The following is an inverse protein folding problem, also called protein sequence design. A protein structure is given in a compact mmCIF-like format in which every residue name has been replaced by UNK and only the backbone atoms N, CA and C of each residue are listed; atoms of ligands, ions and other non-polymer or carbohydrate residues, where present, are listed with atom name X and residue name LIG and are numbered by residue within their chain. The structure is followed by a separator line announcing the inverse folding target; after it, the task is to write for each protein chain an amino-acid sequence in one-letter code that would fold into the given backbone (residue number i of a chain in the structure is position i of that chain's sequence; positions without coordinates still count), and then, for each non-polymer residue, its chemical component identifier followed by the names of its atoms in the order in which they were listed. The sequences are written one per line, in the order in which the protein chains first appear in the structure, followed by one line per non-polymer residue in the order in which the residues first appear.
data_IF_149534638973
#
_entry.id   IF_149534638973
#
_cell.length_a   1.000
_cell.length_b   1.000
_cell.length_c   1.000
_cell.angle_alpha   90.00
_cell.angle_beta   90.00
_cell.angle_gamma   90.00
#
_symmetry.space_group_name_H-M   'P 1'
#
loop_
_entity.id
_entity.type
_entity.pdbx_description
1 polymer ?
#
# COMPACT_ATOMS: atom_id res chain seq x y z
N UNK A 1 -28.78 12.95 22.86
CA UNK A 1 -27.93 13.17 21.95
C UNK A 1 -27.42 12.08 21.00
N UNK A 2 -28.52 12.43 19.52
CA UNK A 2 -27.98 11.22 18.70
C UNK A 2 -26.26 12.05 18.44
N UNK A 3 -25.90 10.83 18.15
CA UNK A 3 -24.34 11.00 17.73
C UNK A 3 -24.12 11.52 16.48
N UNK A 4 -23.47 12.26 16.08
CA UNK A 4 -23.09 12.85 14.70
C UNK A 4 -22.81 11.56 13.84
N UNK A 5 -23.36 11.41 13.07
CA UNK A 5 -23.11 10.12 12.07
C UNK A 5 -21.58 10.43 11.54
N UNK A 6 -20.88 9.20 11.08
CA UNK A 6 -19.41 9.61 10.51
C UNK A 6 -19.23 10.44 9.16
N UNK A 7 -18.50 11.49 9.07
CA UNK A 7 -18.53 11.45 7.48
C UNK A 7 -17.41 10.42 6.57
N UNK A 8 -18.09 10.29 5.09
CA UNK A 8 -17.26 9.85 4.29
C UNK A 8 -16.03 10.66 3.44
N UNK A 9 -15.02 10.27 3.12
CA UNK A 9 -14.27 11.10 2.39
C UNK A 9 -14.66 11.19 1.27
N UNK A 10 -14.70 12.23 0.54
CA UNK A 10 -15.69 12.26 -0.82
C UNK A 10 -14.25 12.31 -1.81
N UNK A 11 -15.09 12.20 -3.07
CA UNK A 11 -14.25 12.13 -4.37
C UNK A 11 -13.67 12.97 -4.68
N UNK A 12 -12.27 13.56 -4.82
CA UNK A 12 -11.77 14.85 -5.40
C UNK A 12 -11.26 14.64 -6.11
N UNK A 13 -11.44 15.34 -6.93
CA UNK A 13 -10.97 15.54 -8.28
C UNK A 13 -9.99 16.13 -9.11
N UNK A 14 -9.35 17.09 -8.16
CA UNK A 14 -8.18 18.09 -8.33
C UNK A 14 -7.49 18.58 -7.41
N UNK A 15 -6.49 18.98 -7.36
CA UNK A 15 -5.59 19.08 -6.48
C UNK A 15 -5.82 19.83 -5.35
N UNK A 16 -6.82 21.25 -5.71
CA UNK A 16 -7.55 22.13 -5.22
C UNK A 16 -8.68 22.02 -4.05
N UNK A 17 -9.64 20.72 -4.41
CA UNK A 17 -10.06 20.35 -4.05
C UNK A 17 -9.95 19.63 -2.67
N UNK A 18 -8.65 18.96 -3.04
CA UNK A 18 -8.07 18.35 -1.85
C UNK A 18 -7.17 18.81 -0.37
N UNK A 19 -6.98 20.23 -1.03
CA UNK A 19 -6.16 21.21 -0.25
C UNK A 19 -7.96 21.95 0.57
N UNK A 20 -8.38 22.26 0.01
CA UNK A 20 -9.88 22.50 0.86
C UNK A 20 -10.28 22.18 1.58
N UNK A 21 -10.30 20.62 1.35
CA UNK A 21 -11.13 19.77 2.36
C UNK A 21 -9.94 19.38 3.32
N UNK A 22 -8.49 19.13 3.08
CA UNK A 22 -7.49 19.29 4.35
C UNK A 22 -7.51 20.52 5.34
N UNK A 23 -8.16 21.44 4.98
CA UNK A 23 -7.88 22.95 6.11
C UNK A 23 -9.16 22.62 7.04
N UNK A 24 -10.28 21.81 6.89
CA UNK A 24 -10.93 21.35 7.94
C UNK A 24 -11.02 20.54 9.07
N UNK A 25 -11.22 20.71 10.35
CA UNK A 25 -10.81 19.47 11.27
C UNK A 25 -11.58 18.06 10.49
N UNK A 26 -10.54 17.10 10.62
CA UNK A 26 -11.09 15.46 10.33
C UNK A 26 -11.55 14.48 11.19
N UNK A 27 -11.02 14.78 12.53
CA UNK A 27 -11.03 13.70 13.30
C UNK A 27 -12.32 13.22 13.83
N UNK A 28 -13.46 13.43 12.78
CA UNK A 28 -15.07 12.99 12.46
C UNK A 28 -15.33 12.20 11.33
N UNK A 29 -14.03 11.76 10.52
CA UNK A 29 -14.87 10.94 9.32
C UNK A 29 -14.45 9.67 10.24
N UNK A 30 -14.67 8.89 8.91
CA UNK A 30 -14.86 7.48 9.35
C UNK A 30 -14.02 6.75 8.86
N UNK A 31 -12.96 6.44 10.13
CA UNK A 31 -11.58 5.93 9.63
C UNK A 31 -11.92 4.11 9.01
N UNK A 32 -12.97 3.57 9.11
CA UNK A 32 -13.44 2.36 8.73
C UNK A 32 -13.73 2.01 7.51
N UNK A 33 -13.96 3.38 6.22
CA UNK A 33 -13.58 3.16 5.10
C UNK A 33 -12.70 3.08 4.51
N UNK A 34 -11.14 3.08 5.25
CA UNK A 34 -9.54 3.26 4.74
C UNK A 34 -9.50 1.72 4.76
N UNK A 35 -8.64 0.95 3.66
CA UNK A 35 -7.83 0.22 3.50
C UNK A 35 -6.82 0.31 4.26
N UNK A 36 -6.30 -0.68 4.90
CA UNK A 36 -4.58 -0.72 5.06
C UNK A 36 -3.39 -0.46 4.02
N UNK A 37 -2.81 0.14 4.12
CA UNK A 37 -1.65 0.99 3.42
C UNK A 37 -0.25 0.62 4.20
N UNK A 38 0.64 -0.34 3.67
CA UNK A 38 1.73 -0.98 3.70
C UNK A 38 2.71 0.24 3.28
N UNK A 39 3.09 0.93 3.39
CA UNK A 39 4.15 1.88 3.60
C UNK A 39 5.66 1.27 3.76
N UNK A 40 6.49 1.13 2.73
CA UNK A 40 8.25 0.63 2.34
C UNK A 40 9.01 1.69 3.31
N UNK A 41 8.82 0.81 4.85
CA UNK A 41 9.20 1.46 6.28
C UNK A 41 10.72 2.00 6.24
N UNK A 42 10.98 0.51 5.49
CA UNK A 42 12.67 -0.22 6.13
C UNK A 42 13.86 0.38 5.02
N UNK A 43 15.08 0.72 5.62
CA UNK A 43 15.83 0.85 4.91
C UNK A 43 16.05 -0.25 3.99
N UNK A 44 16.96 -0.42 2.68
CA UNK A 44 17.27 -1.40 2.14
C UNK A 44 18.98 -1.94 2.61
N UNK A 45 18.87 -2.50 3.78
CA UNK A 45 20.31 -2.50 4.54
C UNK A 45 21.15 -3.45 3.94
N UNK A 46 20.69 -4.66 3.74
CA UNK A 46 20.57 -6.44 3.58
C UNK A 46 20.52 -6.61 1.83
N UNK A 47 21.01 -7.53 1.63
CA UNK A 47 21.15 -7.97 0.21
C UNK A 47 20.69 -9.71 0.36
N UNK A 48 20.50 -10.30 0.00
CA UNK A 48 19.96 -11.77 -0.54
C UNK A 48 20.57 -12.33 -1.79
N UNK A 49 21.32 -13.13 -1.59
CA UNK A 49 22.04 -13.39 -2.90
C UNK A 49 21.39 -15.34 -3.13
N UNK A 50 20.60 -15.62 -4.11
CA UNK A 50 20.47 -17.14 -4.30
C UNK A 50 20.26 -17.77 -5.61
N UNK A 51 20.45 -18.61 -5.74
CA UNK A 51 20.12 -19.86 -7.05
C UNK A 51 18.58 -19.51 -6.88
N UNK A 52 18.28 -19.59 -8.32
CA UNK A 52 16.78 -20.31 -8.62
C UNK A 52 16.47 -20.55 -9.97
N UNK A 53 15.64 -21.29 -10.19
CA UNK A 53 15.02 -21.59 -11.28
C UNK A 53 14.77 -20.80 -12.21
N UNK A 54 15.25 -20.48 -13.52
CA UNK A 54 15.25 -19.35 -14.43
C UNK A 54 13.36 -19.65 -14.75
N UNK A 55 12.75 -20.17 -15.04
CA UNK A 55 11.21 -19.78 -15.22
C UNK A 55 10.66 -19.33 -14.16
N UNK A 56 11.18 -19.59 -13.09
CA UNK A 56 10.43 -19.07 -11.66
C UNK A 56 10.85 -16.97 -11.41
N UNK A 57 12.42 -17.51 -12.18
CA UNK A 57 12.38 -15.72 -12.45
C UNK A 57 11.73 -14.88 -13.49
N UNK A 58 11.31 -15.94 -14.66
CA UNK A 58 10.30 -15.12 -15.85
C UNK A 58 8.97 -14.96 -15.26
N UNK A 59 8.17 -15.64 -14.55
CA UNK A 59 7.29 -15.77 -13.62
C UNK A 59 7.02 -14.84 -12.97
N UNK A 60 8.10 -13.94 -12.33
CA UNK A 60 8.20 -13.17 -10.68
C UNK A 60 8.20 -11.97 -11.51
N UNK A 61 9.09 -11.75 -12.51
CA UNK A 61 9.10 -10.65 -13.44
C UNK A 61 7.58 -10.28 -13.99
N UNK A 62 7.43 -11.59 -14.96
CA UNK A 62 5.59 -10.82 -15.46
C UNK A 62 4.87 -10.68 -14.47
N UNK A 63 4.43 -11.13 -13.51
CA UNK A 63 3.48 -10.61 -12.78
C UNK A 63 3.59 -9.48 -11.71
N UNK A 64 5.22 -9.10 -11.63
CA UNK A 64 5.60 -7.63 -11.33
C UNK A 64 5.74 -6.86 -12.15
N UNK A 65 5.61 -6.67 -13.65
CA UNK A 65 5.46 -6.01 -14.89
C UNK A 65 3.76 -5.93 -14.55
N UNK A 66 2.92 -6.68 -14.70
CA UNK A 66 1.34 -6.64 -14.60
C UNK A 66 0.78 -6.03 -13.11
N UNK A 67 1.85 -5.40 -12.35
CA UNK A 67 1.19 -4.86 -11.43
C UNK A 67 2.09 -3.32 -11.51
N UNK A 68 2.73 -3.35 -12.33
CA UNK A 68 3.65 -2.27 -12.73
C UNK A 68 4.16 -1.35 -11.51
N UNK A 69 4.73 -2.64 -11.04
CA UNK A 69 6.17 -2.44 -9.88
C UNK A 69 7.93 -2.83 -10.13
N UNK A 70 8.58 -2.98 -9.69
CA UNK A 70 9.48 -3.20 -9.48
C UNK A 70 9.28 -4.69 -9.06
N UNK A 71 10.16 -6.08 -9.91
CA UNK A 71 10.41 -7.51 -9.34
C UNK A 71 10.95 -7.65 -7.83
N UNK A 72 11.88 -6.79 -7.76
CA UNK A 72 12.02 -6.94 -6.27
C UNK A 72 10.87 -6.57 -5.47
N UNK A 73 10.18 -5.29 -5.30
CA UNK A 73 9.18 -4.83 -5.07
C UNK A 73 8.59 -6.29 -4.09
N UNK A 74 8.15 -7.01 -5.55
CA UNK A 74 7.16 -7.81 -5.32
C UNK A 74 8.07 -9.20 -4.31
N UNK A 75 9.30 -9.53 -4.69
CA UNK A 75 10.06 -10.00 -3.71
C UNK A 75 9.85 -9.97 -2.41
N UNK A 76 9.87 -8.55 -1.97
CA UNK A 76 9.79 -8.22 -0.15
C UNK A 76 8.54 -8.60 -0.26
N UNK A 77 7.59 -8.48 -0.71
CA UNK A 77 6.01 -8.51 -0.22
C UNK A 77 6.17 -10.04 -0.31
N UNK A 78 6.47 -10.90 -0.89
CA UNK A 78 6.09 -12.19 -0.80
C UNK A 78 6.79 -13.00 0.77
N UNK A 79 8.26 -12.06 1.14
CA UNK A 79 8.94 -12.57 2.36
C UNK A 79 8.21 -11.63 3.31
N UNK A 80 7.38 -10.48 3.44
CA UNK A 80 7.24 -9.93 4.33
C UNK A 80 5.27 -11.31 4.70
N UNK A 81 5.10 -10.98 3.82
CA UNK A 81 3.92 -11.91 3.86
C UNK A 81 3.86 -13.28 4.43
N UNK A 82 5.00 -13.76 4.23
CA UNK A 82 5.70 -15.02 4.87
C UNK A 82 6.20 -15.29 6.32
N UNK A 83 6.31 -14.12 6.80
CA UNK A 83 6.41 -13.75 7.78
C UNK A 83 5.68 -13.49 9.02
N UNK A 84 4.71 -12.16 8.67
CA UNK A 84 3.35 -11.52 9.25
C UNK A 84 2.39 -13.26 9.02
N UNK A 85 2.32 -14.32 8.72
CA UNK A 85 1.44 -15.53 8.78
C UNK A 85 1.75 -16.06 10.33
N UNK A 86 2.85 -15.55 11.30
CA UNK A 86 2.91 -16.03 12.79
C UNK A 86 2.07 -15.59 13.63
#
# INVERSE_FOLDING_TARGET
MPKPSPKSVPVLTTDKDAEDFLDQDLSALDFTQFKPMRFETLPKSARITMRLPEPLIAALKAKAKARGIPYQRLIREALERALDEI
#
